data_IF_350498755403
#
_entry.id   IF_350498755403
#
_cell.length_a   1.000
_cell.length_b   1.000
_cell.length_c   1.000
_cell.angle_alpha   90.00
_cell.angle_beta   90.00
_cell.angle_gamma   90.00
#
_symmetry.space_group_name_H-M   'P 1'
#
loop_
_entity.id
_entity.type
_entity.pdbx_description
1 polymer ?
#
# COMPACT_ATOMS: atom_id res chain seq x y z
N UNK A 1 11.97 25.43 2.77
CA UNK A 1 11.06 25.47 4.55
C UNK A 1 9.65 26.21 4.54
N UNK A 2 9.03 26.78 3.02
CA UNK A 2 8.47 27.64 3.11
C UNK A 2 6.97 26.65 2.62
N UNK A 3 7.02 25.03 2.04
CA UNK A 3 6.02 24.03 1.88
C UNK A 3 5.36 23.77 2.97
N UNK A 4 5.87 23.81 3.96
CA UNK A 4 5.20 23.16 5.93
C UNK A 4 4.28 24.39 5.75
N UNK A 5 4.64 25.52 5.86
CA UNK A 5 3.22 26.90 6.23
C UNK A 5 2.56 27.78 5.06
N UNK A 6 2.80 26.96 3.95
CA UNK A 6 1.89 26.39 2.77
C UNK A 6 0.46 25.27 3.10
N UNK A 7 0.61 24.60 3.87
CA UNK A 7 -0.22 23.46 4.46
C UNK A 7 -0.08 22.33 3.25
N UNK A 8 0.71 22.17 2.80
CA UNK A 8 1.55 20.80 1.75
C UNK A 8 1.12 20.08 3.03
N UNK A 9 1.13 18.36 2.47
CA UNK A 9 0.65 17.32 3.07
C UNK A 9 2.30 16.84 3.51
N UNK A 10 2.76 16.48 4.72
CA UNK A 10 4.33 15.80 5.17
C UNK A 10 4.30 14.89 4.08
N UNK A 11 3.89 13.87 3.50
CA UNK A 11 4.48 13.02 2.73
C UNK A 11 4.85 13.69 0.62
N UNK A 12 4.29 14.94 1.06
CA UNK A 12 4.70 15.92 0.10
C UNK A 12 6.03 16.38 -0.17
N UNK A 13 5.96 16.56 0.92
CA UNK A 13 7.38 17.43 1.90
C UNK A 13 8.27 16.44 1.09
N UNK A 14 8.52 15.48 1.89
CA UNK A 14 9.38 14.44 2.04
C UNK A 14 9.59 14.17 0.60
N UNK A 15 8.97 13.41 -0.36
CA UNK A 15 8.72 13.25 -1.54
C UNK A 15 9.80 14.64 -2.61
N UNK A 16 9.14 15.75 -2.02
CA UNK A 16 10.13 16.85 -2.94
C UNK A 16 11.72 16.93 -2.61
N UNK A 17 12.11 16.60 -1.14
CA UNK A 17 13.27 16.42 -0.77
C UNK A 17 13.74 15.27 -1.27
N UNK A 18 13.47 13.98 -1.48
CA UNK A 18 13.97 12.85 -2.58
C UNK A 18 14.55 13.11 -3.55
N UNK A 19 13.41 13.88 -4.57
CA UNK A 19 13.63 13.92 -5.99
C UNK A 19 14.83 15.15 -5.94
N UNK A 20 14.82 16.41 -5.05
CA UNK A 20 15.65 17.48 -5.16
C UNK A 20 17.19 16.68 -4.72
N UNK A 21 17.10 15.91 -3.87
CA UNK A 21 18.01 14.93 -3.84
C UNK A 21 19.18 14.22 -4.79
N UNK A 22 18.20 13.56 -5.72
CA UNK A 22 18.51 13.23 -7.02
C UNK A 22 18.96 13.77 -7.67
N UNK A 23 18.12 15.43 -8.31
CA UNK A 23 18.93 16.22 -8.87
C UNK A 23 19.98 17.00 -8.63
N UNK A 24 20.44 17.32 -7.98
CA UNK A 24 21.54 17.73 -6.98
C UNK A 24 22.83 16.19 -7.32
N UNK A 25 22.43 15.29 -7.14
CA UNK A 25 23.47 14.12 -7.03
C UNK A 25 23.39 13.80 -8.67
N UNK A 26 22.18 14.76 -9.59
CA UNK A 26 22.51 14.22 -10.93
C UNK A 26 23.29 15.08 -11.77
N UNK A 27 23.50 16.52 -11.37
CA UNK A 27 23.98 16.99 -11.91
C UNK A 27 25.03 17.01 -12.98
N UNK A 28 25.57 16.09 -13.45
CA UNK A 28 26.46 15.60 -14.41
C UNK A 28 25.98 14.81 -14.94
N UNK A 29 24.23 14.42 -15.67
CA UNK A 29 23.45 13.86 -16.69
C UNK A 29 22.50 14.63 -17.57
N UNK A 30 23.25 15.23 -18.72
CA UNK A 30 22.02 15.81 -19.64
C UNK A 30 20.80 15.35 -19.81
N UNK A 31 20.63 15.96 -20.81
CA UNK A 31 18.95 15.88 -21.38
C UNK A 31 18.06 14.69 -21.20
N UNK A 32 18.96 13.16 -21.22
CA UNK A 32 18.29 12.26 -21.65
C UNK A 32 17.61 11.74 -20.38
N UNK A 33 18.50 12.22 -18.98
CA UNK A 33 18.36 11.67 -18.13
C UNK A 33 16.87 12.51 -17.19
N UNK A 34 16.74 13.72 -17.87
CA UNK A 34 15.06 14.91 -17.56
C UNK A 34 13.77 13.33 -17.89
N UNK A 35 13.98 12.99 -19.05
CA UNK A 35 13.55 12.40 -19.63
C UNK A 35 12.83 10.96 -18.87
N UNK A 36 14.14 10.07 -17.88
CA UNK A 36 14.33 9.16 -17.03
C UNK A 36 13.91 9.20 -16.02
N UNK A 37 13.70 10.71 -14.90
CA UNK A 37 13.61 11.31 -14.02
C UNK A 37 11.46 11.58 -14.69
N UNK A 38 11.52 11.86 -15.52
CA UNK A 38 10.01 11.97 -15.44
C UNK A 38 8.89 10.64 -16.18
N UNK A 39 9.88 9.55 -15.98
CA UNK A 39 9.42 7.86 -16.85
C UNK A 39 9.02 7.56 -14.73
N UNK A 40 10.17 8.27 -13.91
CA UNK A 40 9.82 7.46 -12.24
C UNK A 40 8.69 9.09 -11.65
N UNK A 41 8.52 10.31 -12.16
CA UNK A 41 7.81 10.92 -11.60
C UNK A 41 6.08 9.86 -11.15
N UNK A 42 6.26 9.11 -9.72
CA UNK A 42 5.06 8.23 -9.78
C UNK A 42 4.05 9.59 -9.31
N UNK A 43 3.33 10.51 -9.27
CA UNK A 43 2.10 11.19 -9.31
C UNK A 43 1.35 10.23 -9.41
N UNK A 44 0.52 9.39 -9.41
CA UNK A 44 -0.18 8.20 -9.27
C UNK A 44 0.53 6.57 -9.03
N UNK A 45 1.89 6.48 -8.74
CA UNK A 45 2.21 5.27 -8.34
C UNK A 45 2.28 5.37 -7.10
N UNK A 46 1.84 6.38 -6.18
CA UNK A 46 1.39 6.37 -4.86
C UNK A 46 -0.12 5.39 -4.26
N UNK A 47 -0.23 5.10 -5.22
CA UNK A 47 -1.32 4.22 -5.23
C UNK A 47 -0.60 2.71 -5.16
N UNK A 48 0.30 2.11 -5.58
CA UNK A 48 1.49 0.95 -5.11
C UNK A 48 1.56 0.65 -4.05
N UNK A 49 1.44 -0.25 -3.23
CA UNK A 49 1.51 -0.31 -1.92
C UNK A 49 3.05 -0.77 -1.76
N UNK A 50 3.35 -0.14 -1.04
CA UNK A 50 5.04 -0.58 -0.84
C UNK A 50 5.34 -1.67 -0.93
N UNK A 51 5.91 -2.26 -2.12
CA UNK A 51 6.54 -3.12 -1.69
C UNK A 51 8.19 -3.30 -1.18
N UNK A 52 7.99 -2.82 0.07
CA UNK A 52 8.85 -3.08 1.54
C UNK A 52 9.08 -4.60 1.23
N UNK A 53 10.09 -5.17 2.18
CA UNK A 53 10.55 -6.61 2.24
C UNK A 53 8.90 -7.15 3.15
N UNK A 54 8.17 -7.76 2.56
CA UNK A 54 7.21 -8.42 3.06
C UNK A 54 7.32 -8.72 4.57
N UNK A 55 7.02 -7.77 5.11
CA UNK A 55 6.66 -7.94 6.88
C UNK A 55 6.49 -9.62 6.74
N UNK A 56 7.10 -10.27 7.41
CA UNK A 56 7.68 -12.10 7.64
C UNK A 56 6.45 -12.03 7.44
N UNK A 57 5.66 -12.71 6.41
CA UNK A 57 4.22 -12.93 5.62
C UNK A 57 3.49 -13.65 6.98
N UNK A 58 2.99 -12.61 7.80
CA UNK A 58 1.95 -13.45 9.09
C UNK A 58 1.66 -14.62 8.74
N UNK A 59 1.66 -15.63 9.95
CA UNK A 59 1.13 -16.96 9.78
C UNK A 59 -0.30 -16.42 9.34
N UNK A 60 -1.03 -16.90 8.37
CA UNK A 60 -2.34 -16.83 7.85
C UNK A 60 -3.34 -16.86 9.28
N UNK A 61 -4.10 -15.66 9.81
CA UNK A 61 -4.92 -16.04 10.60
C UNK A 61 -5.69 -16.89 10.88
N UNK A 62 -6.16 -17.46 11.68
CA UNK A 62 -7.58 -18.48 11.85
C UNK A 62 -8.27 -18.25 10.88
N UNK A 63 -9.16 -16.78 10.91
CA UNK A 63 -9.85 -16.34 9.94
C UNK A 63 -9.47 -16.71 8.25
N UNK A 64 -8.48 -15.94 8.17
CA UNK A 64 -7.72 -16.06 6.73
C UNK A 64 -7.65 -17.82 6.15
N UNK A 65 -8.01 -18.44 7.02
CA UNK A 65 -7.49 -20.05 6.29
C UNK A 65 -9.14 -20.53 6.39
N UNK A 66 -10.13 -20.11 7.41
CA UNK A 66 -11.40 -20.40 7.53
C UNK A 66 -12.03 -19.78 5.80
N UNK A 67 -11.63 -18.65 5.92
CA UNK A 67 -12.25 -17.67 4.30
C UNK A 67 -12.04 -18.72 3.03
N UNK A 68 -10.07 -19.02 2.98
CA UNK A 68 -10.00 -19.72 2.05
C UNK A 68 -10.28 -20.97 1.79
N UNK A 69 -11.34 -21.60 2.56
CA UNK A 69 -11.81 -22.97 2.56
C UNK A 69 -13.20 -23.07 2.73
N UNK A 70 -13.61 -21.86 2.51
CA UNK A 70 -15.38 -21.85 1.98
C UNK A 70 -15.68 -21.42 0.78
N UNK A 71 -16.26 -22.24 0.39
CA UNK A 71 -17.15 -21.99 -1.13
C UNK A 71 -18.41 -21.76 -1.00
N UNK A 72 -18.92 -20.40 -1.11
CA UNK A 72 -20.22 -19.55 -1.05
C UNK A 72 -20.99 -20.05 -1.63
N UNK A 73 -20.58 -20.55 -2.67
CA UNK A 73 -21.88 -20.77 -3.97
C UNK A 73 -22.82 -23.05 -3.90
N UNK A 74 -21.91 -23.43 -2.42
CA UNK A 74 -22.27 -24.65 -1.88
C UNK A 74 -23.21 -23.90 -0.90
N UNK A 75 -23.40 -22.91 -0.04
CA UNK A 75 -24.23 -22.09 0.91
C UNK A 75 -25.85 -21.80 0.27
N UNK A 76 -26.52 -21.92 1.48
CA UNK A 76 -28.22 -21.91 1.48
C UNK A 76 -27.60 -20.24 2.27
N UNK A 77 -28.56 -19.61 1.54
CA UNK A 77 -28.51 -18.44 2.66
C UNK A 77 -28.57 -17.84 3.91
N UNK A 78 -29.02 -18.86 4.83
CA UNK A 78 -29.15 -19.32 5.83
C UNK A 78 -27.97 -19.57 6.45
N UNK A 79 -26.76 -20.48 5.81
CA UNK A 79 -25.74 -21.33 6.18
C UNK A 79 -24.61 -20.28 6.06
N UNK A 80 -24.82 -19.42 4.96
CA UNK A 80 -24.20 -18.02 4.67
C UNK A 80 -24.05 -17.75 5.47
N UNK A 81 -25.25 -16.53 6.48
CA UNK A 81 -25.74 -15.80 7.19
C UNK A 81 -25.02 -16.42 8.92
N UNK A 82 -25.21 -17.48 8.94
CA UNK A 82 -24.42 -18.05 10.31
C UNK A 82 -22.90 -18.26 10.29
N UNK A 83 -22.51 -19.01 9.05
CA UNK A 83 -20.89 -18.86 8.88
C UNK A 83 -20.11 -17.01 9.26
N UNK A 84 -21.35 -15.97 8.73
CA UNK A 84 -20.68 -14.74 8.67
C UNK A 84 -20.34 -14.30 10.03
N UNK A 85 -21.83 -14.71 11.38
CA UNK A 85 -21.77 -14.75 12.85
C UNK A 85 -20.55 -15.40 13.25
N UNK A 86 -20.17 -16.67 12.91
CA UNK A 86 -19.29 -17.31 13.73
C UNK A 86 -17.28 -17.09 13.12
N UNK A 87 -17.46 -16.04 12.13
CA UNK A 87 -15.86 -15.60 11.72
C UNK A 87 -16.25 -14.14 12.41
N UNK A 88 -17.14 -13.46 12.35
CA UNK A 88 -16.89 -12.49 13.55
C UNK A 88 -16.61 -12.41 14.92
N UNK A 89 -16.98 -13.78 15.55
CA UNK A 89 -17.20 -14.07 17.16
C UNK A 89 -15.06 -14.33 17.19
N UNK A 90 -15.03 -15.18 16.06
CA UNK A 90 -13.16 -15.63 15.60
C UNK A 90 -12.61 -14.28 16.12
N UNK A 91 -13.52 -13.01 15.05
CA UNK A 91 -12.55 -11.98 14.59
C UNK A 91 -12.58 -11.26 16.27
N UNK A 92 -13.03 -11.77 17.00
CA UNK A 92 -13.30 -10.38 18.50
C UNK A 92 -12.12 -11.60 19.02
N UNK A 93 -11.82 -12.61 18.89
CA UNK A 93 -10.81 -13.63 19.88
C UNK A 93 -9.40 -13.15 19.48
N UNK A 94 -9.02 -12.75 18.19
CA UNK A 94 -7.58 -13.05 17.88
C UNK A 94 -7.36 -10.92 18.25
#
# INVERSE_FOLDING_TARGET
QVAKLAGLPPSVIERAEVVLSGLEDGETLGKDSAARLADDLPLFAAARPASGPLQTAAEPSAIDKALAETSPDSLTPREALDLIYRWKAEAEED
#
